data_IF_915243941006
#
_entry.id   IF_915243941006
#
_cell.length_a   1.000
_cell.length_b   1.000
_cell.length_c   1.000
_cell.angle_alpha   90.00
_cell.angle_beta   90.00
_cell.angle_gamma   90.00
#
_symmetry.space_group_name_H-M   'P 1'
#
loop_
_entity.id
_entity.type
_entity.pdbx_description
1 polymer ?
#
# COMPACT_ATOMS: atom_id res chain seq x y z
N UNK A 1 21.15 -4.78 29.57
CA UNK A 1 21.16 -4.16 28.11
C UNK A 1 19.38 -5.20 27.83
N UNK A 2 18.03 -4.46 28.18
CA UNK A 2 17.02 -5.27 27.64
C UNK A 2 17.04 -5.24 26.35
N UNK A 3 17.07 -6.33 25.61
CA UNK A 3 16.80 -6.78 24.03
C UNK A 3 15.22 -6.47 23.61
N UNK A 4 15.10 -4.81 23.07
CA UNK A 4 13.80 -4.70 22.72
C UNK A 4 12.96 -5.72 21.64
N UNK A 5 12.08 -5.73 21.92
CA UNK A 5 11.04 -6.87 21.57
C UNK A 5 11.19 -7.19 20.12
N UNK A 6 11.33 -8.67 20.25
CA UNK A 6 11.29 -8.87 18.59
C UNK A 6 9.98 -8.87 18.10
N UNK A 7 9.83 -8.68 17.00
CA UNK A 7 8.06 -9.30 16.23
C UNK A 7 8.23 -10.86 16.09
N UNK A 8 6.84 -11.37 16.51
CA UNK A 8 7.23 -12.94 16.48
C UNK A 8 7.53 -13.83 14.71
N UNK A 9 8.34 -14.86 14.97
CA UNK A 9 8.31 -14.99 13.62
C UNK A 9 7.13 -15.36 12.87
N UNK A 10 5.82 -15.21 13.01
CA UNK A 10 4.66 -15.71 12.72
C UNK A 10 4.24 -13.95 11.88
N UNK A 11 4.64 -13.42 12.73
CA UNK A 11 4.28 -12.01 11.60
C UNK A 11 5.33 -11.49 10.73
N UNK A 12 6.91 -12.22 11.18
CA UNK A 12 7.67 -11.76 9.69
C UNK A 12 7.26 -12.88 8.89
N UNK A 13 6.92 -13.46 8.98
CA UNK A 13 6.13 -14.70 7.65
C UNK A 13 5.39 -14.85 7.48
N UNK A 14 3.84 -14.01 7.71
CA UNK A 14 2.87 -13.31 7.22
C UNK A 14 3.02 -11.83 6.51
N UNK A 15 3.87 -11.24 6.85
CA UNK A 15 4.18 -10.06 6.47
C UNK A 15 5.29 -10.20 4.85
N UNK A 16 5.71 -10.87 5.11
CA UNK A 16 6.89 -11.67 3.83
C UNK A 16 5.69 -12.20 2.74
N UNK A 17 4.81 -12.65 3.05
CA UNK A 17 3.93 -13.57 2.35
C UNK A 17 3.35 -12.94 1.91
N UNK A 18 2.83 -11.47 2.58
CA UNK A 18 1.84 -10.67 1.79
C UNK A 18 2.76 -9.60 1.15
N UNK A 19 3.96 -9.29 1.51
CA UNK A 19 5.05 -8.73 0.37
C UNK A 19 5.55 -8.99 -0.87
N UNK A 20 5.47 -10.60 -0.75
CA UNK A 20 5.69 -11.17 -1.98
C UNK A 20 4.67 -11.16 -2.84
N UNK A 21 2.99 -11.36 -2.16
CA UNK A 21 2.23 -11.06 -3.24
C UNK A 21 1.95 -9.69 -3.86
N UNK A 22 1.98 -8.71 -2.31
CA UNK A 22 1.64 -7.11 -3.34
C UNK A 22 2.78 -7.23 -4.59
N UNK A 23 3.88 -7.18 -4.53
CA UNK A 23 4.95 -7.65 -5.24
C UNK A 23 4.85 -8.22 -6.18
N UNK A 24 4.18 -9.76 -6.82
CA UNK A 24 3.72 -10.03 -7.58
C UNK A 24 2.69 -9.65 -8.87
N UNK A 25 1.48 -8.89 -7.76
CA UNK A 25 0.52 -8.13 -8.09
C UNK A 25 0.85 -7.21 -9.07
N UNK A 26 1.73 -6.25 -7.90
CA UNK A 26 2.28 -4.46 -8.73
C UNK A 26 2.78 -4.63 -9.90
N UNK A 27 3.64 -6.31 -10.12
CA UNK A 27 4.29 -6.10 -11.46
C UNK A 27 3.71 -6.75 -12.68
N UNK A 28 2.43 -7.95 -12.23
CA UNK A 28 1.41 -8.13 -13.14
C UNK A 28 1.14 -6.84 -13.48
N UNK A 29 0.56 -5.85 -12.77
CA UNK A 29 -0.08 -4.62 -13.18
C UNK A 29 0.79 -4.19 -14.31
N UNK A 30 2.11 -3.32 -13.96
CA UNK A 30 2.72 -3.19 -14.55
C UNK A 30 3.38 -3.57 -16.27
N UNK A 31 3.38 -4.94 -16.20
CA UNK A 31 3.24 -5.68 -17.17
C UNK A 31 2.47 -5.53 -18.20
N UNK A 32 0.89 -5.35 -17.84
CA UNK A 32 -0.38 -4.97 -18.46
C UNK A 32 -0.09 -3.94 -19.05
N UNK A 33 -0.28 -2.17 -18.16
CA UNK A 33 0.47 -1.29 -18.47
C UNK A 33 1.60 -0.92 -19.91
N UNK A 34 2.56 -1.68 -19.65
CA UNK A 34 3.98 -1.23 -20.13
C UNK A 34 3.69 -2.39 -21.87
N UNK A 35 2.73 -3.41 -21.85
CA UNK A 35 2.39 -3.77 -22.88
C UNK A 35 1.62 -2.98 -24.03
N UNK A 36 0.96 -2.02 -23.35
CA UNK A 36 0.02 -1.12 -23.98
C UNK A 36 0.50 -0.21 -24.38
N UNK A 37 2.50 -0.27 -24.49
CA UNK A 37 3.15 0.87 -24.97
C UNK A 37 3.93 0.55 -26.04
N UNK A 38 4.34 -0.87 -26.20
CA UNK A 38 4.65 -1.66 -26.74
C UNK A 38 4.95 -1.30 -28.82
N UNK A 39 3.52 -1.26 -29.09
CA UNK A 39 3.13 -0.87 -30.42
C UNK A 39 3.81 0.66 -31.08
N UNK A 40 4.50 0.78 -31.95
CA UNK A 40 5.55 2.00 -32.30
C UNK A 40 4.38 2.72 -32.92
N UNK A 41 3.19 2.41 -33.95
CA UNK A 41 2.07 2.77 -34.09
C UNK A 41 1.62 3.75 -32.78
N UNK A 42 1.68 3.44 -31.61
CA UNK A 42 0.34 4.11 -30.29
C UNK A 42 1.37 4.81 -29.16
N UNK A 43 2.65 4.99 -30.27
CA UNK A 43 3.12 6.07 -29.22
C UNK A 43 2.83 7.43 -29.09
N UNK A 44 2.05 7.72 -28.24
CA UNK A 44 1.34 8.81 -27.75
C UNK A 44 -0.35 9.16 -27.37
N UNK A 45 -0.77 7.57 -28.22
CA UNK A 45 -2.10 7.36 -27.88
C UNK A 45 -2.58 6.34 -26.34
N UNK A 46 -3.20 6.88 -25.95
CA UNK A 46 -3.26 6.06 -24.20
C UNK A 46 -4.08 5.68 -24.54
N UNK A 47 -4.22 3.93 -24.30
CA UNK A 47 -5.24 2.91 -24.34
C UNK A 47 -5.88 2.92 -22.96
N UNK A 48 -7.03 2.05 -22.90
CA UNK A 48 -7.61 1.64 -21.42
C UNK A 48 -7.23 0.39 -21.43
N UNK A 49 -6.39 0.11 -19.80
CA UNK A 49 -6.22 -1.43 -19.32
C UNK A 49 -7.23 -2.10 -19.49
N UNK A 50 -7.02 -3.03 -19.72
CA UNK A 50 -7.99 -3.96 -19.13
C UNK A 50 -7.55 -5.39 -19.04
N UNK A 51 -8.24 -6.16 -18.13
CA UNK A 51 -8.02 -6.86 -17.24
C UNK A 51 -7.30 -7.39 -16.21
N UNK A 52 -7.77 -9.21 -15.25
CA UNK A 52 -7.75 -8.84 -13.89
C UNK A 52 -8.46 -7.74 -12.76
N UNK A 53 -7.98 -7.10 -12.43
CA UNK A 53 -8.58 -6.05 -11.44
C UNK A 53 -8.75 -4.85 -12.33
N UNK A 54 -7.84 -4.53 -13.56
CA UNK A 54 -8.08 -3.63 -14.19
C UNK A 54 -9.94 -3.36 -14.63
N UNK A 55 -10.70 -4.16 -14.54
CA UNK A 55 -12.26 -4.65 -14.96
C UNK A 55 -12.37 -3.32 -13.59
N UNK A 56 -12.28 -3.67 -12.38
CA UNK A 56 -12.95 -3.03 -11.59
C UNK A 56 -12.32 -1.96 -11.22
N UNK A 57 -11.37 -1.91 -10.83
CA UNK A 57 -10.33 -0.50 -10.42
C UNK A 57 -9.43 0.15 -12.05
N UNK A 58 -9.22 1.34 -11.66
CA UNK A 58 -8.58 1.70 -12.37
C UNK A 58 -6.72 2.09 -12.16
N UNK A 59 -6.37 2.05 -11.37
CA UNK A 59 -5.33 1.66 -10.47
C UNK A 59 -4.84 0.90 -9.80
N UNK A 60 -4.79 -0.49 -10.18
CA UNK A 60 -4.78 -1.58 -9.12
C UNK A 60 -3.60 -2.09 -8.75
N UNK A 61 -2.43 -1.44 -9.44
CA UNK A 61 -0.80 -1.33 -9.03
C UNK A 61 -0.90 -0.62 -8.02
N UNK A 62 -1.69 0.54 -7.62
CA UNK A 62 -1.59 1.16 -6.27
C UNK A 62 -1.97 0.55 -5.27
N UNK A 63 -3.61 0.09 -5.41
CA UNK A 63 -3.67 -1.16 -4.57
C UNK A 63 -2.71 -1.88 -4.19
N UNK A 64 -1.94 -2.39 -5.07
CA UNK A 64 -0.99 -3.61 -4.11
C UNK A 64 0.13 -2.75 -3.82
N UNK A 65 0.95 -1.76 -4.30
CA UNK A 65 1.69 -1.11 -3.37
C UNK A 65 1.00 -0.66 -2.27
N UNK A 66 -0.14 -0.12 -1.50
CA UNK A 66 -0.74 -0.21 -0.85
C UNK A 66 -0.52 -1.32 0.68
N UNK A 67 -0.88 -2.28 -0.44
CA UNK A 67 -0.94 -3.64 0.52
C UNK A 67 0.71 -4.54 0.88
N UNK A 68 1.59 -3.89 0.08
CA UNK A 68 2.78 -3.79 0.70
C UNK A 68 3.34 -2.69 1.69
N UNK A 69 2.76 -1.97 1.61
CA UNK A 69 2.95 -0.88 3.21
C UNK A 69 2.75 -1.39 4.15
N UNK A 70 1.22 -1.65 4.05
CA UNK A 70 0.54 -2.75 5.22
C UNK A 70 1.37 -4.04 5.64
N UNK A 71 2.34 -4.82 4.81
CA UNK A 71 2.94 -5.89 4.89
C UNK A 71 4.15 -5.54 5.75
N UNK A 72 4.91 -4.41 5.30
CA UNK A 72 5.74 -3.80 6.06
C UNK A 72 5.32 -3.22 7.51
N UNK A 73 4.41 -2.56 7.87
CA UNK A 73 3.80 -2.38 8.99
C UNK A 73 3.53 -3.64 9.70
N UNK A 74 3.27 -4.25 9.23
CA UNK A 74 3.23 -5.26 10.79
C UNK A 74 4.27 -6.23 10.32
N UNK A 75 5.61 -6.19 9.78
CA UNK A 75 6.27 -6.90 10.14
C UNK A 75 7.20 -5.70 10.75
N UNK A 76 6.97 -4.42 10.70
CA UNK A 76 7.93 -3.56 11.43
C UNK A 76 6.84 -3.25 13.23
N UNK A 77 5.77 -3.96 13.16
CA UNK A 77 5.25 -3.81 14.65
C UNK A 77 5.81 -4.77 15.29
N UNK A 78 6.29 -4.11 16.70
CA UNK A 78 7.47 -4.46 17.84
C UNK A 78 6.26 -5.20 18.91
N UNK A 79 6.40 -6.63 18.82
CA UNK A 79 5.72 -7.00 19.76
C UNK A 79 5.87 -6.60 21.65
N UNK A 80 4.61 -6.71 22.29
CA UNK A 80 5.15 -6.13 23.68
C UNK A 80 6.19 -6.59 24.74
N UNK A 81 6.97 -6.39 25.41
CA UNK A 81 7.23 -7.49 26.23
C UNK A 81 6.58 -7.88 26.81
N UNK A 82 6.32 -9.02 27.33
CA UNK A 82 5.54 -9.94 29.09
C UNK A 82 5.88 -9.03 29.88
N UNK A 83 4.46 -8.42 30.31
CA UNK A 83 5.06 -7.28 31.93
C UNK A 83 5.51 -7.87 32.60
N UNK A 84 7.12 -6.93 32.70
CA UNK A 84 7.64 -7.40 34.22
C UNK A 84 9.38 -6.55 34.04
N UNK A 85 9.49 -5.91 33.38
CA UNK A 85 10.97 -5.29 33.29
C UNK A 85 10.97 -4.06 33.65
N UNK A 86 10.60 -3.87 34.87
CA UNK A 86 11.27 -2.76 35.82
C UNK A 86 11.56 -1.83 35.35
N UNK A 87 10.95 -0.28 34.48
CA UNK A 87 11.62 0.81 34.41
C UNK A 87 11.90 1.52 35.48
N UNK A 88 12.77 2.36 35.08
CA UNK A 88 12.65 3.51 36.66
C UNK A 88 11.75 4.74 36.89
N UNK A 89 11.55 5.18 38.12
CA UNK A 89 10.29 5.80 38.20
C UNK A 89 10.49 6.97 37.43
N UNK A 90 11.21 8.10 37.26
CA UNK A 90 11.96 9.31 37.26
C UNK A 90 11.62 9.70 35.55
N UNK A 91 11.08 9.06 34.67
CA UNK A 91 10.73 9.44 33.66
C UNK A 91 10.32 8.83 32.30
N UNK A 92 9.00 8.56 33.41
CA UNK A 92 7.42 7.67 32.68
C UNK A 92 7.08 8.74 31.40
N UNK A 93 6.61 9.72 31.60
CA UNK A 93 6.38 10.77 30.46
C UNK A 93 6.94 10.62 29.35
N UNK A 94 8.24 10.75 29.31
CA UNK A 94 9.28 10.79 28.26
C UNK A 94 9.33 9.71 27.52
N UNK A 95 9.56 8.69 28.62
CA UNK A 95 9.23 7.14 27.74
C UNK A 95 8.30 6.71 27.21
N UNK A 96 7.09 6.89 27.75
CA UNK A 96 5.73 6.69 26.82
C UNK A 96 5.69 7.46 26.05
N UNK A 97 6.01 8.28 25.71
CA UNK A 97 5.39 10.09 24.40
C UNK A 97 7.02 8.75 23.22
N UNK A 98 8.12 8.30 23.18
CA UNK A 98 9.10 7.93 22.52
C UNK A 98 8.86 6.59 22.29
N UNK A 99 8.41 5.63 23.22
CA UNK A 99 7.58 4.43 22.92
C UNK A 99 6.27 4.59 21.89
N UNK A 100 5.26 5.49 22.63
CA UNK A 100 3.85 6.01 21.54
C UNK A 100 4.75 6.11 19.82
N UNK A 101 5.57 7.12 19.77
CA UNK A 101 5.93 7.94 18.31
C UNK A 101 6.73 6.51 17.44
N UNK A 102 7.47 5.64 18.57
CA UNK A 102 8.13 4.39 17.99
C UNK A 102 7.40 3.36 17.03
N UNK A 103 5.83 3.48 18.37
CA UNK A 103 4.50 2.36 17.72
C UNK A 103 4.05 3.04 16.61
N UNK A 104 3.47 4.31 16.51
CA UNK A 104 3.22 4.63 15.08
C UNK A 104 3.38 4.90 13.76
N UNK A 105 4.97 5.37 14.11
CA UNK A 105 6.09 5.63 12.79
C UNK A 105 5.41 5.02 11.48
N UNK A 106 5.25 3.52 11.32
CA UNK A 106 4.93 2.87 10.40
C UNK A 106 3.19 2.89 10.24
N UNK A 107 2.25 2.97 10.70
CA UNK A 107 1.58 3.75 10.08
C UNK A 107 0.86 4.77 9.73
N UNK A 108 2.17 5.90 10.73
CA UNK A 108 1.75 7.09 9.85
C UNK A 108 2.51 7.14 8.41
N UNK A 109 2.87 6.37 8.06
CA UNK A 109 3.83 6.00 6.86
C UNK A 109 2.26 5.27 5.93
N UNK A 110 1.92 4.49 6.59
CA UNK A 110 0.85 4.25 5.65
C UNK A 110 -0.11 4.96 4.99
N UNK A 111 -0.48 5.44 6.02
CA UNK A 111 -1.43 6.36 5.81
C UNK A 111 -0.83 7.37 5.10
N UNK A 112 0.02 8.31 4.82
CA UNK A 112 0.28 8.90 4.51
C UNK A 112 0.41 8.50 2.79
N UNK A 113 1.49 6.91 2.83
CA UNK A 113 1.16 6.77 1.15
C UNK A 113 -0.69 6.14 0.83
N UNK A 114 -0.89 5.75 1.45
CA UNK A 114 -2.31 5.50 1.06
C UNK A 114 -3.01 7.00 1.05
N UNK A 115 -2.79 7.44 1.34
CA UNK A 115 -3.43 8.58 1.07
C UNK A 115 -2.96 9.54 -0.11
N UNK A 116 -2.11 9.75 -0.26
CA UNK A 116 -1.05 10.23 -1.95
C UNK A 116 -1.59 9.40 -2.62
N UNK A 117 -1.45 8.11 -2.97
CA UNK A 117 -1.61 7.15 -3.63
C UNK A 117 -3.35 6.83 -4.11
N UNK A 118 -4.09 7.35 -3.27
CA UNK A 118 -5.25 7.74 -3.52
C UNK A 118 -5.66 8.81 -3.98
N UNK A 119 -5.36 10.03 -3.74
CA UNK A 119 -5.31 11.42 -4.46
C UNK A 119 -5.16 10.93 -6.46
N UNK A 120 -3.27 9.98 -6.13
CA UNK A 120 -3.01 10.18 -7.69
C UNK A 120 -3.94 9.30 -8.09
N UNK A 121 -4.80 8.15 -7.66
CA UNK A 121 -5.29 7.24 -8.49
C UNK A 121 -7.08 8.12 -9.10
N UNK A 122 -7.45 9.07 -8.24
CA UNK A 122 -8.48 10.02 -8.07
C UNK A 122 -8.49 10.78 -9.34
N UNK A 123 -7.21 11.22 -9.66
CA UNK A 123 -6.66 12.27 -10.66
C UNK A 123 -6.87 11.54 -11.66
N UNK A 124 -6.02 10.09 -11.73
CA UNK A 124 -6.33 9.00 -12.98
C UNK A 124 -7.33 8.43 -13.44
N UNK A 125 -8.53 8.74 -12.82
CA UNK A 125 -9.68 7.67 -12.75
C UNK A 125 -10.63 9.19 -13.51
N UNK A 126 -10.36 10.25 -12.72
CA UNK A 126 -10.98 11.00 -13.25
C UNK A 126 -10.57 11.76 -15.09
N UNK A 127 -8.86 11.63 -15.12
CA UNK A 127 -8.26 11.92 -16.79
C UNK A 127 -8.81 10.99 -17.48
N UNK A 128 -9.00 9.34 -16.75
CA UNK A 128 -9.25 8.56 -18.25
C UNK A 128 -10.87 8.90 -18.17
N UNK A 129 -11.87 9.26 -17.25
CA UNK A 129 -13.24 9.68 -17.81
C UNK A 129 -13.46 10.64 -18.83
N UNK A 130 -12.41 11.74 -18.21
CA UNK A 130 -12.31 12.92 -19.66
C UNK A 130 -11.60 12.53 -20.91
N UNK A 131 -10.98 11.71 -20.51
CA UNK A 131 -10.36 11.74 -22.06
C UNK A 131 -10.58 10.51 -23.24
N UNK A 132 -11.54 9.43 -22.54
CA UNK A 132 -12.21 8.24 -23.03
C UNK A 132 -13.86 8.10 -23.15
N UNK A 133 -14.18 9.63 -22.04
CA UNK A 133 -15.55 9.78 -22.37
C UNK A 133 -16.44 8.58 -22.05
N UNK A 134 -17.38 8.62 -23.30
CA UNK A 134 -18.28 7.26 -23.33
C UNK A 134 -17.63 5.79 -23.31
N UNK A 135 -16.43 5.71 -23.59
CA UNK A 135 -15.86 4.66 -24.22
C UNK A 135 -15.13 4.16 -22.16
N UNK A 136 -14.94 5.08 -21.95
CA UNK A 136 -14.66 4.26 -20.39
C UNK A 136 -15.49 3.69 -19.48
N UNK A 137 -15.58 2.31 -19.09
CA UNK A 137 -16.46 1.87 -18.43
C UNK A 137 -16.63 2.58 -16.94
N UNK A 138 -18.37 2.69 -16.41
CA UNK A 138 -18.75 3.61 -15.85
C UNK A 138 -18.41 2.84 -14.40
N UNK A 139 -18.63 1.77 -14.18
CA UNK A 139 -18.55 0.50 -12.89
C UNK A 139 -17.38 0.71 -12.22
N UNK A 140 -16.23 1.02 -13.22
CA UNK A 140 -14.58 1.08 -12.80
C UNK A 140 -14.43 2.33 -11.57
N UNK A 141 -14.18 1.36 -10.56
CA UNK A 141 -13.46 2.30 -9.57
C UNK A 141 -12.04 2.95 -9.38
N UNK A 142 -11.71 4.00 -8.33
CA UNK A 142 -10.42 4.38 -8.55
C UNK A 142 -9.41 3.68 -8.28
N UNK A 143 -9.77 3.26 -6.82
CA UNK A 143 -8.48 2.53 -6.04
C UNK A 143 -9.09 1.37 -5.52
N UNK A 144 -10.10 1.50 -4.64
CA UNK A 144 -10.55 0.55 -2.99
C UNK A 144 -12.20 0.66 -4.17
N UNK A 145 -12.34 -1.00 -4.73
CA UNK A 145 -13.53 -1.44 -4.93
C UNK A 145 -14.83 -0.73 -4.25
N UNK A 146 -14.51 -0.66 -2.77
CA UNK A 146 -15.52 -0.84 -1.73
C UNK A 146 -15.77 0.76 -1.36
N UNK A 147 -14.82 1.63 -1.80
CA UNK A 147 -15.19 2.83 -1.13
C UNK A 147 -15.21 4.61 -2.29
N UNK A 148 -14.75 3.25 -3.28
CA UNK A 148 -14.54 4.68 -4.43
C UNK A 148 -13.86 4.52 -5.76
#
# INVERSE_FOLDING_TARGET
FARDPAPSIMQMALGALLCCYGQAQQHIHHKILAALRKDASSRGQYSIPTGRWFNTVSCPHYLAEILIYVAFAIMLNEDMPPCGTFVQPNSQLAMSSVFGLRRYKHLILCIWVATNLTVSAHKSHGWYKRHFGSKYPKHRKAIIPLIF
#
